data_IF_666787041437
#
_entry.id   IF_666787041437
#
_cell.length_a   1.000
_cell.length_b   1.000
_cell.length_c   1.000
_cell.angle_alpha   90.00
_cell.angle_beta   90.00
_cell.angle_gamma   90.00
#
_symmetry.space_group_name_H-M   'P 1'
#
loop_
_entity.id
_entity.type
_entity.pdbx_description
1 polymer ?
#
# COMPACT_ATOMS: atom_id res chain seq x y z
N UNK A 1 0.41 -3.31 11.45
CA UNK A 1 1.79 -4.22 11.22
C UNK A 1 3.16 -3.21 12.04
N UNK A 2 3.44 -2.10 11.36
CA UNK A 2 4.81 -1.56 11.89
C UNK A 2 4.51 -1.21 13.29
N UNK A 3 3.38 -0.34 13.46
CA UNK A 3 3.48 -0.55 15.04
C UNK A 3 3.27 -1.83 16.18
N UNK A 4 3.08 -2.47 15.96
CA UNK A 4 3.05 -4.07 16.29
C UNK A 4 4.46 -4.35 16.41
N UNK A 5 5.18 -4.46 15.59
CA UNK A 5 6.53 -5.10 15.48
C UNK A 5 7.79 -4.09 16.52
N UNK A 6 7.06 -3.07 16.63
CA UNK A 6 7.93 -1.97 17.44
C UNK A 6 7.32 -2.29 18.59
N UNK A 7 6.14 -2.73 18.79
CA UNK A 7 6.05 -2.66 20.35
C UNK A 7 6.34 -4.08 20.66
N UNK A 8 6.66 -4.82 20.48
CA UNK A 8 6.96 -6.11 20.19
C UNK A 8 8.94 -6.20 20.33
N UNK A 9 9.67 -4.73 20.32
CA UNK A 9 10.87 -4.77 20.09
C UNK A 9 11.66 -5.10 19.32
N UNK A 10 10.88 -5.21 17.86
CA UNK A 10 11.65 -5.39 17.02
C UNK A 10 12.07 -4.68 15.98
N UNK A 11 13.46 -4.49 15.42
CA UNK A 11 13.93 -3.65 14.50
C UNK A 11 13.11 -3.39 13.59
N UNK A 12 12.73 -2.45 12.98
CA UNK A 12 12.12 -2.01 11.82
C UNK A 12 12.50 -1.30 10.94
N UNK A 13 12.83 -1.53 9.81
CA UNK A 13 13.12 -1.02 8.43
C UNK A 13 12.35 -0.75 7.03
N UNK A 14 12.10 0.62 7.34
CA UNK A 14 10.25 0.67 6.32
C UNK A 14 10.85 1.55 5.03
N UNK A 15 11.04 0.59 3.99
CA UNK A 15 11.74 0.80 2.36
C UNK A 15 10.17 1.42 1.44
N UNK A 16 10.39 2.44 1.04
CA UNK A 16 9.54 3.69 0.12
C UNK A 16 9.93 3.68 -1.16
N UNK A 17 9.29 3.99 -1.94
CA UNK A 17 9.46 4.91 -3.57
C UNK A 17 9.19 6.27 -2.86
N UNK A 18 8.80 6.50 -1.76
CA UNK A 18 8.81 8.07 -1.78
C UNK A 18 9.78 8.43 -0.42
N UNK A 19 9.88 9.50 -0.55
CA UNK A 19 10.63 10.21 -0.12
C UNK A 19 10.56 10.56 1.51
N UNK A 20 9.08 10.63 1.93
CA UNK A 20 8.64 10.54 3.09
C UNK A 20 7.46 9.69 3.17
N UNK A 21 7.78 9.19 4.79
CA UNK A 21 6.37 9.02 5.24
C UNK A 21 4.80 9.59 5.33
N UNK A 22 4.05 9.48 4.69
CA UNK A 22 2.81 9.54 4.92
C UNK A 22 2.52 10.40 3.23
N UNK A 23 3.41 10.70 2.50
CA UNK A 23 3.35 11.38 1.39
C UNK A 23 2.25 11.31 0.07
N UNK A 24 1.97 9.96 0.31
CA UNK A 24 0.49 9.82 -0.20
C UNK A 24 -0.85 9.59 0.41
N UNK A 25 -0.66 10.21 1.36
CA UNK A 25 -1.72 9.95 2.08
C UNK A 25 -2.39 11.44 1.89
N UNK A 26 -3.95 11.50 1.75
CA UNK A 26 -4.39 12.73 1.41
C UNK A 26 -5.25 13.47 2.13
N UNK A 27 -4.41 13.14 3.85
CA UNK A 27 -5.28 13.94 4.93
C UNK A 27 -4.10 13.72 6.01
N UNK A 28 -4.25 14.58 6.75
CA UNK A 28 -4.23 15.90 7.46
C UNK A 28 -2.36 16.07 7.63
N UNK A 29 -1.52 16.78 8.19
CA UNK A 29 -0.26 16.76 8.43
C UNK A 29 -0.17 16.22 9.93
N UNK A 30 -1.28 16.33 10.67
CA UNK A 30 -1.44 16.10 12.39
C UNK A 30 -1.07 14.39 12.24
N UNK A 31 -1.94 13.58 11.13
CA UNK A 31 -2.15 11.61 11.16
C UNK A 31 -0.73 11.55 11.15
N UNK A 32 -0.06 12.02 10.44
CA UNK A 32 1.28 11.97 9.88
C UNK A 32 2.41 12.16 10.98
N UNK A 33 2.14 13.18 11.19
CA UNK A 33 2.91 13.44 13.13
C UNK A 33 2.77 12.87 13.93
N UNK A 34 1.74 12.04 14.59
CA UNK A 34 1.56 11.09 15.15
C UNK A 34 2.36 10.04 15.26
N UNK A 35 1.89 9.63 13.84
CA UNK A 35 2.47 8.51 13.20
C UNK A 35 4.21 8.10 13.16
N UNK A 36 4.56 9.43 12.73
CA UNK A 36 6.05 9.96 12.90
C UNK A 36 6.38 9.30 14.39
N UNK A 37 5.97 9.92 15.11
CA UNK A 37 6.29 10.27 16.73
C UNK A 37 6.00 8.65 17.22
N UNK A 38 4.79 7.91 17.02
CA UNK A 38 4.75 6.68 17.46
C UNK A 38 6.11 5.66 16.58
N UNK A 39 6.29 5.94 15.18
CA UNK A 39 7.22 5.28 15.18
C UNK A 39 9.00 5.52 14.99
N UNK A 40 9.11 6.35 15.86
CA UNK A 40 10.10 6.42 15.75
C UNK A 40 10.63 6.62 17.66
N UNK A 41 9.23 6.34 18.29
CA UNK A 41 10.03 5.87 19.72
C UNK A 41 10.58 4.22 19.65
N UNK A 42 10.31 3.40 18.80
CA UNK A 42 11.07 2.39 18.87
C UNK A 42 12.27 2.03 17.69
N UNK A 43 12.90 1.09 17.75
CA UNK A 43 14.17 1.11 16.66
C UNK A 43 13.03 0.83 14.99
N UNK A 44 13.26 2.22 14.92
CA UNK A 44 12.63 2.55 13.43
C UNK A 44 13.56 2.89 12.67
N UNK A 45 13.68 2.48 11.44
CA UNK A 45 14.46 3.59 10.43
C UNK A 45 13.61 3.45 8.71
N UNK A 46 14.04 4.33 8.39
CA UNK A 46 12.89 4.93 7.01
C UNK A 46 13.99 5.40 5.93
N UNK A 47 13.88 4.28 5.19
CA UNK A 47 14.62 4.26 3.93
C UNK A 47 13.66 4.72 2.36
N UNK A 48 13.46 6.12 2.56
CA UNK A 48 12.50 6.95 0.75
C UNK A 48 13.70 6.86 0.19
N UNK A 49 12.94 6.90 -1.25
CA UNK A 49 13.16 6.99 -2.57
C UNK A 49 14.11 5.60 -3.04
N UNK A 50 13.71 4.53 -2.25
CA UNK A 50 14.06 3.37 -2.98
C UNK A 50 12.84 2.37 -3.54
N UNK A 51 13.59 1.71 -4.19
CA UNK A 51 12.77 0.43 -4.54
C UNK A 51 13.57 -1.01 -4.07
N UNK A 52 12.69 -1.75 -3.77
CA UNK A 52 13.38 -3.22 -3.55
C UNK A 52 13.87 -4.08 -4.80
N UNK A 53 14.59 -4.41 -5.18
CA UNK A 53 15.88 -5.07 -6.05
C UNK A 53 15.57 -6.64 -5.68
N UNK A 54 16.49 -7.29 -4.91
CA UNK A 54 15.81 -8.41 -4.31
C UNK A 54 15.88 -9.01 -2.74
N UNK A 55 15.10 -10.25 -2.59
CA UNK A 55 15.30 -10.81 -1.68
C UNK A 55 16.17 -11.95 -1.43
N UNK A 56 16.83 -12.41 -0.44
CA UNK A 56 18.03 -12.95 -0.27
C UNK A 56 18.45 -13.47 1.21
N UNK A 57 18.36 -14.84 1.31
CA UNK A 57 18.84 -15.60 3.00
C UNK A 57 19.12 -14.14 3.32
N UNK A 58 18.95 -13.35 4.84
CA UNK A 58 19.12 -12.56 5.82
C UNK A 58 19.45 -11.34 5.34
N UNK A 59 18.73 -10.65 3.67
CA UNK A 59 19.23 -9.48 3.35
C UNK A 59 18.51 -9.39 2.28
N UNK A 60 18.13 -8.03 2.20
CA UNK A 60 17.52 -7.02 1.06
C UNK A 60 18.24 -6.09 0.41
N UNK A 61 18.44 -6.57 -0.98
CA UNK A 61 18.66 -5.15 -1.64
C UNK A 61 17.74 -4.07 -2.31
N UNK A 62 18.07 -2.84 -1.84
CA UNK A 62 17.14 -1.58 -2.22
C UNK A 62 18.16 -0.95 -2.93
N UNK A 63 17.37 -0.25 -4.04
CA UNK A 63 17.89 0.55 -5.20
C UNK A 63 17.23 1.91 -5.52
N UNK A 64 18.24 3.31 -5.54
CA UNK A 64 17.36 4.33 -6.29
C UNK A 64 16.99 3.90 -7.36
N UNK A 65 15.69 4.38 -7.72
CA UNK A 65 15.00 4.45 -9.23
C UNK A 65 15.74 5.33 -9.93
N UNK A 66 16.38 4.88 -11.33
CA UNK A 66 16.66 5.60 -12.73
C UNK A 66 18.69 5.42 -12.17
N UNK A 67 18.79 4.93 -11.19
CA UNK A 67 20.24 4.63 -11.22
C UNK A 67 20.94 3.15 -10.65
N UNK A 68 22.13 3.33 -10.77
CA UNK A 68 22.81 2.06 -10.54
C UNK A 68 22.87 1.49 -8.94
N UNK A 69 22.56 3.19 -8.13
CA UNK A 69 22.70 2.70 -6.48
C UNK A 69 21.77 2.02 -6.24
N UNK A 70 22.80 0.86 -5.39
CA UNK A 70 21.81 0.18 -4.33
C UNK A 70 22.66 -0.01 -3.05
N UNK A 71 21.66 -0.65 -2.06
CA UNK A 71 22.72 -1.08 -0.49
C UNK A 71 21.69 -1.90 -0.38
N UNK A 72 22.61 -2.64 0.32
CA UNK A 72 21.87 -4.07 1.06
C UNK A 72 21.61 -3.66 2.93
N UNK A 73 20.58 -4.57 3.25
CA UNK A 73 19.70 -4.47 4.59
C UNK A 73 19.43 -5.54 5.00
N UNK A 74 20.48 -5.64 5.91
CA UNK A 74 20.02 -7.22 6.72
C UNK A 74 18.43 -7.23 7.37
N UNK A 75 17.83 -8.05 6.52
CA UNK A 75 16.62 -8.72 7.02
C UNK A 75 16.32 -10.01 7.48
N UNK A 76 15.58 -10.59 8.86
CA UNK A 76 15.56 -11.68 8.56
C UNK A 76 13.66 -12.21 8.04
N UNK A 77 12.94 -11.00 8.05
CA UNK A 77 11.74 -11.15 7.88
C UNK A 77 11.34 -10.14 6.78
N UNK A 78 10.83 -10.29 5.43
CA UNK A 78 10.48 -9.37 4.88
C UNK A 78 8.68 -9.13 4.81
N UNK A 79 8.28 -8.19 5.00
CA UNK A 79 7.11 -8.13 4.63
C UNK A 79 6.78 -7.33 3.41
N UNK A 80 5.97 -7.83 2.36
CA UNK A 80 5.85 -7.19 1.16
C UNK A 80 4.53 -5.84 1.50
N UNK A 81 4.30 -5.27 1.29
CA UNK A 81 3.15 -3.94 0.96
C UNK A 81 2.88 -3.28 -0.45
N UNK A 82 2.05 -4.06 -1.55
CA UNK A 82 2.47 -3.99 -3.13
C UNK A 82 0.92 -3.09 -3.37
N UNK A 83 0.94 -2.72 -4.55
CA UNK A 83 -0.45 -2.50 -5.14
C UNK A 83 -1.65 -3.35 -4.45
N UNK A 84 -2.51 -3.06 -4.63
CA UNK A 84 -3.97 -3.58 -4.44
C UNK A 84 -4.49 -4.02 -5.78
N UNK A 85 -4.93 -5.71 -6.32
CA UNK A 85 -5.58 -5.57 -7.69
C UNK A 85 -6.99 -5.64 -6.72
N UNK A 86 -7.69 -4.97 -8.11
CA UNK A 86 -9.15 -5.33 -7.82
C UNK A 86 -9.77 -6.75 -8.13
N UNK A 87 -10.19 -7.42 -6.86
CA UNK A 87 -10.87 -8.99 -7.11
C UNK A 87 -12.34 -8.36 -7.87
N UNK A 88 -12.24 -8.87 -9.48
CA UNK A 88 -13.43 -8.89 -10.50
C UNK A 88 -13.65 -10.20 -10.56
N UNK A 89 -13.27 -11.17 -10.38
CA UNK A 89 -14.26 -12.60 -9.94
C UNK A 89 -15.27 -12.91 -10.38
N UNK A 90 -15.90 -12.31 -9.56
CA UNK A 90 -17.87 -12.30 -9.34
C UNK A 90 -18.10 -11.51 -10.57
N UNK A 91 -17.42 -10.91 -10.59
CA UNK A 91 -18.00 -9.21 -11.50
C UNK A 91 -18.36 -9.75 -12.94
N UNK A 92 -16.75 -10.54 -13.35
CA UNK A 92 -16.55 -11.22 -14.63
C UNK A 92 -17.70 -12.34 -15.15
N UNK A 93 -17.46 -12.87 -13.78
CA UNK A 93 -18.57 -14.54 -14.23
C UNK A 93 -20.18 -13.59 -13.91
N UNK A 94 -20.62 -12.50 -13.74
CA UNK A 94 -21.84 -12.52 -13.63
C UNK A 94 -22.25 -11.87 -15.03
N UNK A 95 -20.77 -11.33 -15.68
CA UNK A 95 -20.83 -10.33 -16.89
C UNK A 95 -20.87 -11.81 -18.42
N UNK A 96 -20.63 -12.65 -18.11
CA UNK A 96 -20.55 -13.91 -18.76
C UNK A 96 -21.53 -14.56 -18.51
N UNK A 97 -22.45 -14.42 -17.54
CA UNK A 97 -23.87 -15.09 -17.02
C UNK A 97 -24.88 -14.29 -18.25
N UNK A 98 -25.63 -14.91 -19.15
CA UNK A 98 -26.73 -14.51 -19.91
C UNK A 98 -27.93 -14.13 -19.33
N UNK A 99 -27.99 -13.39 -18.00
CA UNK A 99 -28.94 -13.43 -16.92
C UNK A 99 -29.70 -11.77 -17.16
N UNK A 100 -30.73 -11.46 -16.40
CA UNK A 100 -31.88 -10.72 -16.13
C UNK A 100 -30.77 -9.31 -16.06
N UNK A 101 -29.81 -9.01 -15.14
CA UNK A 101 -29.34 -8.24 -14.50
C UNK A 101 -28.17 -7.48 -15.71
N UNK A 102 -28.25 -6.27 -14.33
CA UNK A 102 -27.02 -5.18 -14.98
C UNK A 102 -25.90 -5.15 -14.29
N UNK A 103 -24.94 -5.95 -14.54
CA UNK A 103 -23.18 -5.27 -13.60
C UNK A 103 -23.13 -4.19 -13.58
N UNK A 104 -22.92 -3.22 -12.30
CA UNK A 104 -22.26 -2.36 -11.94
C UNK A 104 -21.11 -2.46 -11.49
N UNK A 105 -20.16 -2.12 -11.84
CA UNK A 105 -18.38 -1.92 -10.47
C UNK A 105 -18.59 -0.97 -10.15
N UNK A 106 -18.68 -0.67 -8.53
CA UNK A 106 -17.99 0.68 -7.62
C UNK A 106 -17.14 0.01 -6.24
N UNK A 107 -16.58 0.93 -6.03
CA UNK A 107 -15.45 1.19 -5.32
C UNK A 107 -14.25 -0.04 -5.52
N UNK A 108 -13.74 -0.93 -4.97
CA UNK A 108 -12.28 -1.09 -4.95
C UNK A 108 -12.46 -2.19 -6.21
N UNK A 109 -13.33 -2.70 -6.53
CA UNK A 109 -13.73 -3.34 -7.22
C UNK A 109 -13.57 -3.19 -9.13
N UNK A 110 -13.80 -1.28 -8.72
CA UNK A 110 -13.82 -1.09 -10.25
C UNK A 110 -11.98 -0.24 -10.03
N UNK A 111 -11.31 0.16 -9.12
CA UNK A 111 -10.39 0.43 -9.25
C UNK A 111 -9.98 0.67 -7.59
N UNK A 112 -8.89 0.25 -6.95
CA UNK A 112 -8.42 0.37 -5.05
C UNK A 112 -7.80 2.20 -5.22
N UNK A 113 -8.94 2.93 -4.76
CA UNK A 113 -9.05 4.01 -5.15
C UNK A 113 -9.31 5.05 -3.33
N UNK A 114 -9.73 3.82 -2.25
CA UNK A 114 -9.83 4.39 -1.41
C UNK A 114 -11.46 4.60 -1.00
N UNK A 115 -11.68 5.33 0.55
CA UNK A 115 -13.31 5.28 0.34
C UNK A 115 -13.65 6.45 -0.30
N UNK A 116 -13.20 7.66 -0.67
CA UNK A 116 -13.91 8.54 -1.17
C UNK A 116 -14.41 8.16 -2.69
N UNK A 117 -13.37 7.39 -3.30
CA UNK A 117 -13.69 7.07 -4.81
C UNK A 117 -14.65 5.97 -4.59
N UNK A 118 -14.77 4.84 -3.74
CA UNK A 118 -16.00 4.35 -3.68
C UNK A 118 -17.27 4.91 -3.38
N UNK A 119 -17.50 5.77 -2.67
CA UNK A 119 -18.76 6.65 -2.71
C UNK A 119 -19.01 7.39 -3.50
N UNK A 120 -17.93 8.03 -4.27
CA UNK A 120 -18.36 9.18 -5.36
C UNK A 120 -19.12 7.84 -6.40
N UNK A 121 -17.82 6.78 -6.67
CA UNK A 121 -18.61 5.66 -7.74
C UNK A 121 -19.70 5.11 -7.74
N UNK A 122 -20.42 4.62 -6.23
CA UNK A 122 -21.15 3.85 -6.04
C UNK A 122 -22.66 5.45 -6.47
N UNK A 123 -22.50 6.62 -5.78
CA UNK A 123 -23.52 7.62 -5.93
C UNK A 123 -23.63 7.97 -7.75
N UNK A 124 -22.24 8.00 -8.52
CA UNK A 124 -22.71 8.04 -9.74
C UNK A 124 -23.79 6.83 -10.37
N UNK A 125 -23.28 5.70 -9.94
CA UNK A 125 -24.24 4.52 -10.73
C UNK A 125 -25.59 4.71 -10.06
N UNK A 126 -25.56 4.66 -8.82
CA UNK A 126 -27.01 5.19 -8.43
C UNK A 126 -28.19 6.11 -9.15
N UNK A 127 -27.42 6.96 -9.82
CA UNK A 127 -28.13 8.26 -10.34
C UNK A 127 -28.41 7.47 -11.78
N UNK A 128 -27.99 6.83 -12.43
CA UNK A 128 -27.41 6.22 -13.98
C UNK A 128 -28.22 5.01 -14.22
N UNK A 129 -29.03 5.12 -13.51
CA UNK A 129 -30.67 3.52 -13.03
C UNK A 129 -31.32 4.15 -12.45
#
# INVERSE_FOLDING_TARGET
>A
MLFRSLEHGLDVVMVARQDAIGATLPYPPATVAAAKERLYSGAFDFVGGHHLISIEPGQVTVGVPFTERSRTIAANTVVLVTYNHPNRELADYLREEDGPWAVHLVGDVNGTNGILQAVHSAAAVARSI
#
